data_IF_736760453710
#
_entry.id   IF_736760453710
#
_cell.length_a   1.000
_cell.length_b   1.000
_cell.length_c   1.000
_cell.angle_alpha   90.00
_cell.angle_beta   90.00
_cell.angle_gamma   90.00
#
_symmetry.space_group_name_H-M   'P 1'
#
loop_
_entity.id
_entity.type
_entity.pdbx_description
1 polymer ?
#
# COMPACT_ATOMS: atom_id res chain seq x y z
N UNK A 1 -5.74 -2.91 14.46
CA UNK A 1 -7.35 -2.99 14.16
C UNK A 1 -7.26 -2.85 12.26
N UNK A 2 -8.40 -3.85 11.82
CA UNK A 2 -8.06 -3.88 10.51
C UNK A 2 -9.73 -3.47 10.30
N UNK A 3 -9.87 -2.56 9.28
CA UNK A 3 -10.96 -2.25 8.58
C UNK A 3 -11.85 -3.16 7.78
N UNK A 4 -10.87 -3.56 6.80
CA UNK A 4 -11.26 -4.57 6.01
C UNK A 4 -10.78 -5.73 5.55
N UNK A 5 -11.34 -6.88 5.66
CA UNK A 5 -10.45 -8.56 5.88
C UNK A 5 -11.32 -9.62 5.12
N UNK A 6 -10.74 -9.94 4.11
CA UNK A 6 -11.53 -11.42 2.98
C UNK A 6 -10.56 -11.95 2.92
N UNK A 7 -10.71 -12.32 1.60
CA UNK A 7 -9.83 -13.34 0.40
C UNK A 7 -9.90 -12.74 -0.56
N UNK A 8 -8.54 -13.33 -1.47
CA UNK A 8 -8.62 -12.57 -3.05
C UNK A 8 -10.28 -12.60 -3.70
N UNK A 9 -10.57 -13.79 -3.09
CA UNK A 9 -11.79 -14.27 -3.91
C UNK A 9 -13.00 -13.05 -3.64
N UNK A 10 -13.38 -12.88 -2.32
CA UNK A 10 -13.90 -11.80 -2.04
C UNK A 10 -13.98 -10.54 -2.45
N UNK A 11 -12.53 -9.99 -2.06
CA UNK A 11 -12.12 -8.79 -2.72
C UNK A 11 -12.43 -8.69 -4.57
N UNK A 12 -11.85 -9.25 -5.07
CA UNK A 12 -12.27 -9.53 -6.13
C UNK A 12 -13.86 -9.04 -6.74
N UNK A 13 -14.52 -10.52 -6.14
CA UNK A 13 -16.59 -9.94 -6.28
C UNK A 13 -16.62 -8.47 -5.92
N UNK A 14 -16.13 -7.90 -4.78
CA UNK A 14 -16.62 -6.11 -4.49
C UNK A 14 -16.32 -5.57 -5.39
N UNK A 15 -14.99 -5.39 -5.69
CA UNK A 15 -14.73 -4.58 -6.96
C UNK A 15 -15.27 -4.33 -7.87
N UNK A 16 -16.26 -5.73 -8.45
CA UNK A 16 -16.75 -5.84 -9.73
C UNK A 16 -17.92 -5.67 -9.19
N UNK A 17 -18.48 -5.41 -8.24
CA UNK A 17 -19.55 -5.20 -8.07
C UNK A 17 -20.45 -4.02 -7.51
N UNK A 18 -18.40 -3.09 -7.43
CA UNK A 18 -18.98 -1.58 -7.04
C UNK A 18 -19.13 -1.55 -5.28
N UNK A 19 -18.79 -2.67 -5.09
CA UNK A 19 -19.17 -2.53 -3.24
C UNK A 19 -18.22 -2.49 -2.40
N UNK A 20 -16.58 -2.59 -2.78
CA UNK A 20 -15.64 -2.88 -1.84
C UNK A 20 -15.61 -1.21 -1.37
N UNK A 21 -16.06 -0.12 -1.30
CA UNK A 21 -15.74 1.15 -0.91
C UNK A 21 -16.45 1.58 -0.04
N UNK A 22 -17.80 0.98 0.05
CA UNK A 22 -19.00 1.47 0.57
C UNK A 22 -18.95 0.36 1.78
N UNK A 23 -18.67 -0.95 1.65
CA UNK A 23 -18.23 -2.01 2.91
C UNK A 23 -17.02 -1.17 3.76
N UNK A 24 -15.58 -0.55 2.82
CA UNK A 24 -15.10 -0.04 3.90
C UNK A 24 -15.34 1.42 4.48
N UNK A 25 -15.91 1.98 4.16
CA UNK A 25 -16.86 3.16 4.34
C UNK A 25 -17.46 2.52 5.90
N UNK A 26 -18.78 1.98 5.66
CA UNK A 26 -19.30 1.46 6.48
C UNK A 26 -18.61 0.78 7.98
N UNK A 27 -17.37 -0.06 7.65
CA UNK A 27 -16.51 -1.13 8.41
C UNK A 27 -16.04 0.13 9.14
N UNK A 28 -15.21 1.83 8.93
CA UNK A 28 -14.87 2.43 9.28
C UNK A 28 -15.86 3.36 10.64
N UNK A 29 -17.23 3.74 10.01
CA UNK A 29 -18.62 4.28 10.77
C UNK A 29 -18.78 3.17 11.68
N UNK A 30 -18.46 1.99 11.74
CA UNK A 30 -18.92 1.32 12.84
C UNK A 30 -17.85 0.98 14.28
N UNK A 31 -16.46 0.56 13.20
CA UNK A 31 -15.24 0.17 14.04
C UNK A 31 -14.62 1.72 14.66
N UNK A 32 -14.79 2.93 14.03
CA UNK A 32 -13.99 4.01 14.87
C UNK A 32 -15.26 4.88 14.78
N UNK A 33 -16.18 4.84 14.88
CA UNK A 33 -17.33 6.12 14.94
C UNK A 33 -16.78 7.51 14.10
N UNK A 34 -16.44 7.58 13.29
CA UNK A 34 -15.80 8.19 11.94
C UNK A 34 -16.73 8.17 10.87
N UNK A 35 -17.17 9.49 10.03
CA UNK A 35 -17.46 9.45 8.90
C UNK A 35 -16.15 9.69 7.74
N UNK A 36 -16.21 8.68 6.65
CA UNK A 36 -15.68 8.86 5.43
C UNK A 36 -15.84 10.18 4.75
N UNK A 37 -14.96 11.21 4.73
CA UNK A 37 -14.67 11.94 3.82
C UNK A 37 -14.82 11.57 2.10
N UNK A 38 -15.00 12.58 1.54
CA UNK A 38 -15.36 12.58 -0.23
C UNK A 38 -14.00 12.41 -0.60
N UNK A 39 -13.19 12.74 0.08
CA UNK A 39 -11.77 12.87 -0.80
C UNK A 39 -11.28 10.98 -0.44
N UNK A 40 -11.52 10.88 0.50
CA UNK A 40 -10.74 9.53 1.40
C UNK A 40 -11.60 8.43 0.59
N UNK A 41 -13.33 8.22 0.20
CA UNK A 41 -13.90 7.50 -0.40
C UNK A 41 -13.34 7.01 -1.63
N UNK A 42 -13.02 8.35 -2.35
CA UNK A 42 -12.89 8.46 -3.87
C UNK A 42 -11.37 8.15 -3.83
N UNK A 43 -10.76 8.23 -3.20
CA UNK A 43 -9.20 7.39 -3.07
C UNK A 43 -9.50 6.21 -3.34
N UNK A 44 -10.28 5.31 -2.30
CA UNK A 44 -10.20 3.90 -2.44
C UNK A 44 -11.19 3.49 -3.60
N UNK A 45 -11.83 3.95 -4.50
CA UNK A 45 -12.65 3.71 -5.58
C UNK A 45 -11.27 3.78 -6.67
N UNK A 46 -10.56 4.49 -6.14
CA UNK A 46 -9.86 4.63 -7.59
C UNK A 46 -8.50 3.65 -7.56
N UNK A 47 -7.80 3.52 -6.33
CA UNK A 47 -6.90 2.80 -6.08
C UNK A 47 -7.12 1.22 -5.97
N UNK A 48 -8.39 0.48 -5.23
CA UNK A 48 -8.31 -0.33 -5.50
C UNK A 48 -8.81 -1.26 -6.72
N UNK A 49 -9.74 -0.12 -7.94
CA UNK A 49 -9.79 -1.13 -9.36
C UNK A 49 -7.83 -1.44 -9.87
N UNK A 50 -7.24 -1.04 -9.56
CA UNK A 50 -5.34 -0.99 -9.77
C UNK A 50 -5.05 -2.25 -9.15
N UNK A 51 -5.50 -2.12 -7.34
CA UNK A 51 -4.92 -3.79 -6.75
C UNK A 51 -6.17 -4.52 -7.32
N UNK A 52 -7.47 -4.37 -8.04
CA UNK A 52 -7.94 -5.55 -8.38
C UNK A 52 -7.09 -6.24 -10.05
N UNK A 53 -6.32 -5.31 -10.85
CA UNK A 53 -5.52 -5.92 -11.96
C UNK A 53 -4.51 -6.18 -11.28
N UNK A 54 -3.66 -6.00 -10.19
CA UNK A 54 -2.82 -6.99 -9.86
C UNK A 54 -2.89 -7.98 -9.07
N UNK A 55 -4.02 -7.86 -8.35
CA UNK A 55 -4.46 -9.22 -7.92
C UNK A 55 -5.12 -10.79 -9.28
N UNK A 56 -5.50 -9.87 -10.17
CA UNK A 56 -6.29 -10.59 -11.31
C UNK A 56 -5.05 -11.36 -11.99
N UNK A 57 -3.91 -12.63 -11.28
CA UNK A 57 -3.39 -13.35 -11.52
C UNK A 57 -3.76 -14.89 -11.16
N UNK A 58 -3.68 -15.23 -11.92
CA UNK A 58 -3.91 -16.84 -11.13
C UNK A 58 -3.10 -17.37 -10.35
N UNK A 59 -1.58 -17.15 -10.44
CA UNK A 59 -0.50 -17.14 -9.40
C UNK A 59 -0.68 -17.18 -8.15
N UNK A 60 -1.73 -16.03 -7.91
CA UNK A 60 -1.95 -15.62 -6.54
C UNK A 60 -3.29 -16.32 -6.41
N UNK A 61 -3.37 -17.39 -5.29
CA UNK A 61 -4.17 -18.20 -4.66
C UNK A 61 -5.51 -17.38 -4.46
N UNK A 62 -6.88 -17.60 -4.87
CA UNK A 62 -7.59 -17.36 -4.53
C UNK A 62 -7.97 -17.28 -3.12
N UNK A 63 -7.90 -18.25 -2.01
CA UNK A 63 -7.96 -17.88 -0.53
C UNK A 63 -6.84 -17.10 0.09
N UNK A 64 -6.16 -16.08 -0.81
CA UNK A 64 -4.97 -15.78 -0.14
C UNK A 64 -5.66 -14.53 0.42
N UNK A 65 -5.21 -14.28 1.90
CA UNK A 65 -5.86 -12.96 2.63
C UNK A 65 -5.70 -12.06 2.00
N UNK A 66 -6.78 -10.73 2.25
CA UNK A 66 -6.71 -9.61 1.84
C UNK A 66 -7.17 -8.75 3.17
N UNK A 67 -6.48 -7.81 3.10
CA UNK A 67 -6.52 -6.65 4.25
C UNK A 67 -6.51 -4.78 3.81
N UNK A 68 -7.29 -4.32 4.02
CA UNK A 68 -7.41 -2.59 3.65
C UNK A 68 -7.48 -2.26 5.05
N UNK A 69 -7.28 -1.19 5.12
CA UNK A 69 -6.91 0.11 6.35
C UNK A 69 -6.23 -0.51 7.19
N UNK A 70 -5.62 -1.16 7.69
CA UNK A 70 -4.80 -1.60 8.35
C UNK A 70 -4.08 -0.55 9.78
N UNK A 71 -4.68 -0.10 10.83
CA UNK A 71 -4.68 0.74 11.73
C UNK A 71 -3.52 -0.27 12.64
N UNK A 72 -2.19 0.42 12.13
CA UNK A 72 -0.89 -0.05 13.33
C UNK A 72 -0.92 0.22 14.62
N UNK A 73 -0.86 -0.32 15.67
CA UNK A 73 -1.16 -0.25 17.31
C UNK A 73 -0.79 1.18 17.27
N UNK A 74 -0.95 1.59 18.69
CA UNK A 74 -0.23 2.60 18.98
C UNK A 74 0.12 4.15 17.84
N UNK A 75 -0.30 4.18 17.28
CA UNK A 75 -0.04 4.71 16.23
C UNK A 75 -1.57 5.43 15.43
N UNK A 76 -0.95 6.95 14.95
CA UNK A 76 -2.05 7.50 14.08
C UNK A 76 -2.33 6.71 12.32
N UNK A 77 -1.37 6.12 12.05
CA UNK A 77 -0.84 5.09 10.83
C UNK A 77 -1.69 4.31 10.78
N UNK A 78 -1.84 3.77 9.35
CA UNK A 78 -2.68 3.17 8.85
C UNK A 78 -1.86 2.48 7.66
N UNK A 79 -2.17 1.41 7.16
CA UNK A 79 -1.39 0.78 6.03
C UNK A 79 -2.78 0.32 5.05
N UNK A 80 -2.48 0.81 3.78
CA UNK A 80 -3.53 0.72 3.04
C UNK A 80 -4.06 -0.25 2.20
N UNK A 81 -3.24 -1.46 1.90
CA UNK A 81 -3.00 -2.65 1.41
C UNK A 81 -2.01 -3.78 2.14
N UNK A 82 -2.94 -4.85 2.16
CA UNK A 82 -2.10 -6.05 3.08
C UNK A 82 -2.53 -7.15 2.22
N UNK A 83 -1.79 -8.41 1.76
CA UNK A 83 -1.74 -9.51 1.19
C UNK A 83 -1.23 -10.37 1.74
N UNK A 84 -1.55 -11.50 2.62
CA UNK A 84 -1.63 -12.99 3.64
C UNK A 84 -1.46 -14.34 2.74
N UNK A 85 -0.57 -15.12 2.62
CA UNK A 85 -0.30 -16.17 2.22
C UNK A 85 0.49 -17.38 2.90
N UNK A 86 0.74 -18.41 2.07
CA UNK A 86 1.84 -19.30 2.31
C UNK A 86 2.29 -19.48 1.84
N UNK A 87 3.87 -19.89 1.14
CA UNK A 87 4.73 -19.98 0.16
C UNK A 87 4.35 -21.69 -0.24
N UNK A 88 5.12 -22.20 -0.78
CA UNK A 88 5.14 -23.62 -0.96
C UNK A 88 5.88 -24.29 0.09
N UNK A 89 6.62 -24.11 1.15
CA UNK A 89 7.31 -24.46 2.52
C UNK A 89 6.16 -23.85 3.45
N UNK A 90 5.28 -23.33 3.21
CA UNK A 90 4.17 -23.11 4.27
C UNK A 90 4.68 -22.04 5.18
N UNK A 91 5.63 -21.28 4.94
CA UNK A 91 5.77 -20.06 5.38
C UNK A 91 5.07 -18.96 5.40
N UNK A 92 4.73 -18.09 6.02
CA UNK A 92 3.28 -17.21 6.53
C UNK A 92 4.49 -16.29 5.99
N UNK A 93 3.66 -15.46 4.80
CA UNK A 93 4.14 -14.58 4.02
C UNK A 93 2.83 -13.37 3.97
N UNK A 94 3.17 -11.82 4.05
CA UNK A 94 2.86 -10.97 4.31
C UNK A 94 3.34 -9.88 3.42
N UNK A 95 2.86 -9.32 2.04
CA UNK A 95 2.90 -8.20 1.47
C UNK A 95 2.29 -6.80 1.82
N UNK A 96 3.21 -5.85 2.19
CA UNK A 96 2.61 -4.33 2.53
C UNK A 96 2.90 -3.83 1.21
N UNK A 97 1.50 -3.13 0.88
CA UNK A 97 1.24 -2.30 -0.21
C UNK A 97 1.15 -0.90 0.14
N UNK A 98 1.74 0.21 0.00
CA UNK A 98 1.30 1.68 -0.09
C UNK A 98 0.94 2.26 -0.89
N UNK A 99 -0.44 2.37 -1.42
CA UNK A 99 -1.19 2.94 -2.69
C UNK A 99 -0.64 4.67 -2.50
N UNK A 100 -0.49 5.13 -3.50
CA UNK A 100 -0.05 6.16 -4.10
C UNK A 100 -0.85 6.61 -5.26
N UNK A 101 -1.46 8.16 -5.20
CA UNK A 101 -2.12 8.63 -6.60
C UNK A 101 -1.39 9.68 -7.24
N UNK A 102 -0.07 9.70 -7.01
CA UNK A 102 0.83 10.66 -7.38
C UNK A 102 1.11 10.61 -8.89
N UNK A 103 1.12 11.56 -9.68
CA UNK A 103 1.12 12.03 -11.07
C UNK A 103 2.66 12.35 -11.68
N UNK A 104 3.20 12.78 -9.99
CA UNK A 104 4.75 13.62 -10.27
C UNK A 104 5.34 13.35 -9.20
N UNK A 105 6.16 13.08 -8.95
CA UNK A 105 7.82 13.67 -8.02
C UNK A 105 8.80 14.31 -8.58
N UNK A 106 9.18 14.86 -7.27
CA UNK A 106 10.70 15.67 -7.42
C UNK A 106 11.14 15.39 -6.08
N UNK A 107 12.76 15.02 -6.40
CA UNK A 107 13.58 14.79 -5.46
C UNK A 107 13.56 15.85 -4.64
N UNK A 108 14.22 15.88 -3.67
CA UNK A 108 14.56 16.74 -2.07
C UNK A 108 15.55 16.72 -1.93
N UNK A 109 16.50 18.02 -2.49
CA UNK A 109 18.20 17.70 -2.17
C UNK A 109 18.57 18.09 -0.41
N UNK A 110 19.20 17.35 -0.18
CA UNK A 110 19.42 17.40 1.61
C UNK A 110 18.95 17.09 2.84
N UNK A 111 17.79 16.25 2.26
CA UNK A 111 16.72 15.69 3.53
C UNK A 111 16.60 14.29 2.81
N UNK A 112 17.02 13.52 3.78
CA UNK A 112 16.85 11.99 3.94
C UNK A 112 15.36 11.42 3.74
N UNK A 113 15.29 10.52 2.57
CA UNK A 113 13.93 10.13 2.58
C UNK A 113 12.43 10.83 2.73
N UNK A 114 12.78 11.93 1.92
CA UNK A 114 11.41 13.02 1.42
C UNK A 114 11.78 13.17 -0.19
N UNK A 115 10.46 13.18 -0.77
CA UNK A 115 9.95 13.52 -1.68
C UNK A 115 9.47 15.12 -1.85
N UNK A 116 9.35 15.51 -3.26
CA UNK A 116 8.09 16.67 -3.28
C UNK A 116 6.67 15.99 -4.45
N UNK A 117 5.57 15.82 -4.14
CA UNK A 117 4.92 16.05 -4.78
C UNK A 117 3.34 17.14 -4.69
N UNK A 118 2.63 16.97 -6.12
CA UNK A 118 1.45 17.55 -5.81
C UNK A 118 0.55 16.48 -4.87
N UNK A 119 -0.08 16.85 -3.85
CA UNK A 119 -0.98 16.15 -2.74
C UNK A 119 -1.97 17.05 -1.61
N UNK A 120 -2.98 16.99 -1.91
CA UNK A 120 -4.15 17.95 -1.03
C UNK A 120 -4.33 19.03 -1.59
N UNK A 121 -3.94 19.09 -2.80
CA UNK A 121 -4.37 20.66 -3.32
C UNK A 121 -3.02 21.65 -3.27
N UNK A 122 -1.84 21.06 -3.21
CA UNK A 122 -0.86 22.06 -2.76
C UNK A 122 0.63 20.73 -2.91
N UNK A 123 1.63 21.56 -3.68
CA UNK A 123 2.96 20.89 -3.75
C UNK A 123 3.26 20.46 -2.29
N UNK A 124 3.69 19.49 -1.78
CA UNK A 124 4.07 19.32 -0.24
C UNK A 124 5.45 18.46 -0.61
N UNK A 125 6.21 18.25 0.55
CA UNK A 125 7.20 17.81 0.89
C UNK A 125 6.59 16.37 2.05
N UNK A 126 6.79 15.11 1.38
CA UNK A 126 6.23 14.47 2.18
C UNK A 126 7.43 13.12 1.95
N UNK A 127 7.33 12.31 2.76
CA UNK A 127 7.97 10.22 2.61
C UNK A 127 8.37 10.22 1.46
N UNK A 128 9.51 9.42 1.36
CA UNK A 128 9.25 8.46 0.04
C UNK A 128 8.21 7.56 0.06
N UNK A 129 7.65 6.85 -0.93
CA UNK A 129 6.65 5.59 -0.67
C UNK A 129 7.38 4.40 -0.14
N UNK A 130 8.24 4.46 -0.82
CA UNK A 130 9.43 2.76 -0.05
C UNK A 130 9.71 3.42 1.21
N UNK A 131 10.41 4.69 1.73
CA UNK A 131 10.33 4.24 2.98
C UNK A 131 9.12 4.50 4.08
N UNK A 132 8.27 4.95 3.20
CA UNK A 132 6.78 5.03 4.41
C UNK A 132 6.56 2.94 4.47
N UNK A 133 6.55 2.32 3.36
CA UNK A 133 6.50 0.93 3.03
C UNK A 133 7.06 0.03 4.72
N UNK A 134 8.81 0.48 3.77
CA UNK A 134 9.69 -0.16 4.98
C UNK A 134 9.00 -0.12 6.45
N UNK A 135 9.44 1.61 7.09
CA UNK A 135 8.74 1.88 8.42
C UNK A 135 7.38 1.03 8.82
N UNK A 136 6.58 0.81 7.75
CA UNK A 136 5.82 -0.09 8.32
C UNK A 136 5.62 -1.47 8.80
N UNK A 137 6.86 -2.10 7.54
CA UNK A 137 6.98 -3.36 8.12
C UNK A 137 7.78 -3.79 9.47
N UNK A 138 8.57 -2.48 9.82
CA UNK A 138 9.56 -2.61 10.83
C UNK A 138 8.27 -2.61 11.80
N UNK A 139 6.90 -1.68 12.26
CA UNK A 139 6.68 -1.55 13.42
C UNK A 139 5.85 -2.47 13.74
N UNK A 140 5.41 -3.63 12.04
CA UNK A 140 4.96 -4.79 12.07
C UNK A 140 5.54 -5.43 13.03
N UNK A 141 6.90 -5.75 12.69
CA UNK A 141 7.74 -6.73 13.05
C UNK A 141 8.01 -6.55 15.02
N UNK A 142 8.18 -5.07 14.86
CA UNK A 142 8.56 -4.75 16.66
C UNK A 142 7.56 -4.57 17.42
N UNK A 143 6.21 -4.72 16.73
CA UNK A 143 5.31 -4.94 18.23
C UNK A 143 4.04 -6.04 17.74
N UNK A 144 4.57 -6.77 16.84
CA UNK A 144 3.46 -7.71 16.41
C UNK A 144 4.22 -9.16 16.95
N UNK A 145 3.47 -9.54 17.99
CA UNK A 145 4.39 -11.05 18.44
C UNK A 145 3.66 -12.53 17.56
N UNK A 146 2.46 -12.19 17.09
CA UNK A 146 2.82 -13.40 16.21
C UNK A 146 3.61 -13.21 15.02
N UNK A 147 3.88 -12.10 14.41
CA UNK A 147 4.79 -11.86 13.52
C UNK A 147 6.34 -12.49 14.06
N UNK A 148 6.61 -12.43 15.12
CA UNK A 148 8.23 -12.74 15.43
C UNK A 148 7.74 -14.30 15.91
N UNK A 149 6.99 -14.54 16.83
CA UNK A 149 6.85 -15.93 16.75
C UNK A 149 6.65 -17.05 15.79
N UNK A 150 5.52 -16.63 14.99
CA UNK A 150 5.63 -17.33 13.39
C UNK A 150 6.69 -17.51 12.30
N UNK A 151 7.44 -16.41 13.16
CA UNK A 151 8.25 -15.50 11.84
C UNK A 151 7.74 -15.24 10.16
N UNK A 152 6.66 -14.89 9.97
CA UNK A 152 6.13 -14.18 8.89
C UNK A 152 7.11 -13.00 8.30
N UNK A 153 7.32 -13.58 7.34
CA UNK A 153 8.07 -12.64 6.24
C UNK A 153 7.12 -11.66 5.52
N UNK A 154 7.84 -10.58 6.13
CA UNK A 154 7.11 -8.99 5.59
C UNK A 154 8.01 -8.31 3.97
N UNK A 155 7.43 -8.55 3.24
CA UNK A 155 7.79 -7.88 1.71
C UNK A 155 6.61 -5.75 1.23
N UNK A 156 7.45 -5.17 2.29
CA UNK A 156 6.91 -3.99 1.96
C UNK A 156 7.17 -3.32 0.43
N UNK A 157 6.25 -3.00 0.16
CA UNK A 157 6.42 -2.28 -1.30
C UNK A 157 5.42 -1.31 -1.29
N UNK A 158 5.58 -0.17 -2.19
CA UNK A 158 4.86 1.20 -2.78
C UNK A 158 4.50 0.91 -4.33
N UNK A 159 3.22 1.01 -4.58
CA UNK A 159 2.28 1.37 -5.60
C UNK A 159 1.91 2.55 -5.78
N UNK A 160 2.80 3.24 -6.98
CA UNK A 160 2.21 4.62 -7.68
C UNK A 160 1.34 4.52 -9.13
N UNK A 161 0.35 4.12 -8.54
CA UNK A 161 -0.68 3.69 -10.09
C UNK A 161 -0.80 4.90 -11.02
N UNK A 162 -0.68 6.25 -10.78
CA UNK A 162 -1.11 6.78 -11.40
C UNK A 162 0.28 7.45 -12.30
N UNK A 163 1.69 7.22 -11.67
CA UNK A 163 2.88 8.20 -11.84
C UNK A 163 3.40 6.73 -12.89
N UNK A 164 4.03 7.78 -13.79
CA UNK A 164 4.59 7.31 -15.23
C UNK A 164 5.99 7.28 -15.02
N UNK A 165 6.83 6.31 -14.90
CA UNK A 165 8.23 6.07 -14.91
C UNK A 165 8.95 7.00 -16.15
N UNK A 166 9.74 8.22 -16.05
CA UNK A 166 10.77 8.47 -16.83
C UNK A 166 11.68 7.34 -16.86
N UNK A 167 11.85 7.78 -18.44
CA UNK A 167 12.90 7.01 -19.43
C UNK A 167 14.84 7.06 -18.83
N UNK A 168 14.46 8.23 -18.15
CA UNK A 168 16.28 8.59 -17.51
C UNK A 168 15.80 9.71 -16.16
N UNK A 169 16.70 9.13 -15.25
CA UNK A 169 16.95 9.90 -14.09
C UNK A 169 15.58 10.51 -13.46
N UNK A 170 14.98 9.51 -13.57
CA UNK A 170 13.56 9.25 -12.84
C UNK A 170 13.52 10.04 -11.23
N UNK A 171 13.03 10.94 -10.74
CA UNK A 171 13.44 10.87 -9.22
C UNK A 171 12.97 10.46 -8.23
N UNK A 172 11.64 9.77 -8.39
CA UNK A 172 11.14 8.59 -7.38
C UNK A 172 12.20 7.23 -7.07
N UNK A 173 12.99 6.90 -8.07
CA UNK A 173 14.09 5.87 -8.55
C UNK A 173 15.75 6.87 -8.61
N UNK A 174 15.84 7.90 -7.58
CA UNK A 174 17.10 8.76 -7.41
C UNK A 174 17.61 7.75 -6.67
N UNK A 175 19.35 7.60 -6.60
CA UNK A 175 20.32 6.82 -5.94
C UNK A 175 20.39 7.40 -4.71
N UNK A 176 19.91 8.43 -4.60
CA UNK A 176 19.62 9.01 -3.06
C UNK A 176 18.39 7.90 -2.55
N UNK A 177 17.56 7.24 -2.83
CA UNK A 177 16.50 6.56 -2.12
C UNK A 177 17.49 4.83 -2.73
N UNK A 178 18.38 4.90 -3.00
CA UNK A 178 18.82 3.51 -3.27
C UNK A 178 18.06 2.60 -1.95
N UNK A 179 18.46 2.94 -0.51
CA UNK A 179 18.50 2.02 0.26
C UNK A 179 17.32 1.63 0.81
N UNK A 180 15.93 2.36 0.26
CA UNK A 180 14.79 2.23 0.37
C UNK A 180 14.13 1.42 -0.22
N UNK A 181 14.65 1.68 -1.56
CA UNK A 181 14.17 1.06 -2.54
C UNK A 181 14.19 -0.40 -2.67
N UNK A 182 15.60 -0.29 -2.23
CA UNK A 182 16.32 -2.37 -2.39
C UNK A 182 15.76 -2.87 -1.40
N UNK A 183 14.97 -2.31 -0.06
CA UNK A 183 14.06 -3.18 0.91
C UNK A 183 12.81 -2.84 0.88
N UNK A 184 12.24 -1.89 0.17
CA UNK A 184 10.98 -1.71 -0.86
C UNK A 184 10.50 -0.85 -1.79
N UNK A 185 10.73 -1.72 -2.69
CA UNK A 185 10.76 -1.82 -4.39
C UNK A 185 9.29 -0.59 -4.47
N UNK A 186 9.53 0.26 -4.90
CA UNK A 186 8.15 1.17 -5.85
C UNK A 186 7.92 0.66 -6.73
N UNK A 187 6.85 0.45 -7.30
CA UNK A 187 6.41 0.09 -8.69
C UNK A 187 5.56 1.41 -9.31
N UNK A 188 5.55 1.92 -10.69
CA UNK A 188 4.71 2.63 -11.30
C UNK A 188 4.48 2.28 -12.80
N UNK A 189 3.75 2.73 -13.59
CA UNK A 189 3.79 2.33 -14.76
C UNK A 189 4.77 2.91 -15.79
N UNK A 190 5.29 1.74 -16.32
CA UNK A 190 6.27 1.83 -17.70
C UNK A 190 5.60 2.89 -18.55
N UNK A 191 6.44 3.64 -19.38
CA UNK A 191 6.46 3.80 -20.74
C UNK A 191 6.14 3.13 -21.77
N UNK A 192 4.82 3.21 -22.08
CA UNK A 192 4.39 2.55 -23.39
C UNK A 192 5.55 2.27 -24.21
N UNK A 193 6.66 1.54 -24.41
CA UNK A 193 7.41 0.94 -25.91
C UNK A 193 6.53 1.16 -27.02
#
# INVERSE_FOLDING_TARGET
>A
MIIYSGSKADFMTEVVDDTIAYTIRDNILDKMHRKTGEAEFRSWVNSLEYMYKVLNDEAIPNDSGVAIEYKLPNTSKRIDFLISGYDESKTANVVIVELKQWSEVKKVDGLDGLVETFTGGANRRVVHPSYQAWSYAQMIRDYNEYTQVEKVQLWPCAYLHNYLRATANDPLYDPAYEDYLEVAPAFAKDPVS
#
